data_IF_446807348210
#
_entry.id   IF_446807348210
#
_cell.length_a   1.000
_cell.length_b   1.000
_cell.length_c   1.000
_cell.angle_alpha   90.00
_cell.angle_beta   90.00
_cell.angle_gamma   90.00
#
_symmetry.space_group_name_H-M   'P 1'
#
loop_
_entity.id
_entity.type
_entity.pdbx_description
1 polymer ?
#
# COMPACT_ATOMS: atom_id res chain seq x y z
N UNK A 1 35.75 -4.00 -75.35
CA UNK A 1 34.18 -3.86 -75.41
C UNK A 1 33.69 -4.67 -74.26
N UNK A 2 33.38 -5.81 -74.06
CA UNK A 2 33.36 -6.86 -72.63
C UNK A 2 33.92 -5.73 -71.34
N UNK A 3 35.02 -5.45 -71.56
CA UNK A 3 35.77 -4.88 -70.21
C UNK A 3 35.25 -3.64 -69.93
N UNK A 4 34.76 -2.79 -70.38
CA UNK A 4 33.94 -1.32 -70.15
C UNK A 4 32.66 -1.45 -70.43
N UNK A 5 31.97 -2.42 -70.66
CA UNK A 5 30.71 -3.01 -69.74
C UNK A 5 30.48 -3.34 -69.11
N UNK A 6 31.26 -4.26 -68.12
CA UNK A 6 31.53 -4.93 -66.93
C UNK A 6 31.86 -3.73 -65.83
N UNK A 7 32.41 -2.44 -66.39
CA UNK A 7 32.76 -1.46 -65.15
C UNK A 7 31.51 -0.70 -65.28
N UNK A 8 30.55 -0.48 -66.59
CA UNK A 8 29.45 -0.17 -66.24
C UNK A 8 28.40 -0.54 -65.77
N UNK A 9 28.53 -1.74 -65.55
CA UNK A 9 27.53 -2.62 -64.81
C UNK A 9 27.80 -2.47 -63.31
N UNK A 10 29.02 -2.77 -62.98
CA UNK A 10 29.46 -2.05 -61.78
C UNK A 10 29.06 -1.18 -61.05
N UNK A 11 29.57 0.06 -62.08
CA UNK A 11 29.35 1.32 -61.17
C UNK A 11 27.83 1.81 -60.70
N UNK A 12 27.01 0.75 -61.72
CA UNK A 12 25.41 0.90 -61.50
C UNK A 12 25.39 0.18 -60.29
N UNK A 13 25.62 -1.12 -60.39
CA UNK A 13 25.05 -2.35 -58.90
C UNK A 13 25.76 -1.68 -57.55
N UNK A 14 27.00 -1.07 -57.76
CA UNK A 14 27.55 -0.86 -56.59
C UNK A 14 27.34 1.00 -55.51
N UNK A 15 27.10 1.37 -56.81
CA UNK A 15 27.12 3.18 -56.74
C UNK A 15 26.24 3.90 -56.98
N UNK A 16 25.29 3.04 -57.90
CA UNK A 16 24.30 3.39 -58.58
C UNK A 16 24.58 4.81 -59.80
N UNK A 17 25.71 4.86 -60.38
CA UNK A 17 25.94 5.72 -61.19
C UNK A 17 26.66 5.91 -62.67
N UNK A 18 26.33 6.30 -63.24
CA UNK A 18 26.91 5.92 -65.14
C UNK A 18 28.11 6.48 -64.70
N UNK A 19 28.52 5.93 -66.02
CA UNK A 19 30.21 5.65 -66.30
C UNK A 19 30.56 7.70 -66.30
N UNK A 20 29.96 7.90 -67.58
CA UNK A 20 30.50 9.37 -67.57
C UNK A 20 30.67 10.41 -66.72
N UNK A 21 29.43 10.17 -66.05
CA UNK A 21 29.01 11.39 -64.43
C UNK A 21 30.22 10.89 -63.31
N UNK A 22 30.15 9.55 -63.48
CA UNK A 22 31.31 9.10 -62.59
C UNK A 22 32.88 9.21 -62.60
N UNK A 23 33.38 9.45 -63.86
CA UNK A 23 34.31 9.57 -64.01
C UNK A 23 34.33 11.42 -64.68
N UNK A 24 33.46 12.24 -64.71
CA UNK A 24 33.79 13.44 -64.54
C UNK A 24 33.47 14.22 -63.47
N UNK A 25 32.61 13.66 -62.41
CA UNK A 25 33.28 14.02 -61.05
C UNK A 25 33.75 13.38 -59.98
N UNK A 26 33.86 12.69 -60.14
CA UNK A 26 34.87 11.81 -58.92
C UNK A 26 36.34 10.66 -59.95
N UNK A 27 36.82 11.38 -61.12
CA UNK A 27 37.63 11.05 -62.02
C UNK A 27 39.48 11.57 -61.02
N UNK A 28 40.65 11.01 -61.82
CA UNK A 28 41.67 11.44 -61.03
C UNK A 28 42.03 13.19 -61.31
N UNK A 29 41.23 13.32 -62.48
CA UNK A 29 41.62 15.47 -62.28
C UNK A 29 41.18 15.96 -61.47
N UNK A 30 40.00 15.08 -60.78
CA UNK A 30 39.24 15.88 -59.30
C UNK A 30 40.26 15.84 -58.27
N UNK A 31 39.67 17.22 -57.19
CA UNK A 31 40.65 16.85 -56.22
C UNK A 31 40.11 15.48 -55.21
N UNK A 32 40.38 15.24 -54.79
CA UNK A 32 40.57 14.32 -53.55
C UNK A 32 40.08 14.83 -51.77
N UNK A 33 38.81 15.18 -51.61
CA UNK A 33 38.25 15.73 -50.19
C UNK A 33 39.37 15.22 -48.70
N UNK A 34 39.74 16.33 -48.45
CA UNK A 34 40.43 15.70 -47.04
C UNK A 34 39.73 15.78 -45.84
N UNK A 35 39.00 14.28 -45.62
CA UNK A 35 37.83 13.91 -45.11
C UNK A 35 37.66 14.01 -43.70
N UNK A 36 39.29 13.69 -43.11
CA UNK A 36 39.56 14.51 -41.75
C UNK A 36 39.41 16.12 -41.17
N UNK A 37 39.31 17.12 -41.91
CA UNK A 37 39.35 18.25 -42.35
C UNK A 37 38.26 18.92 -42.52
N UNK A 38 36.96 17.85 -42.73
CA UNK A 38 35.37 17.88 -43.17
C UNK A 38 35.04 17.20 -42.22
N UNK A 39 35.18 15.80 -41.55
CA UNK A 39 34.86 15.61 -40.52
C UNK A 39 34.98 16.50 -39.07
N UNK A 40 36.12 17.10 -38.81
CA UNK A 40 36.63 18.52 -37.76
C UNK A 40 35.43 19.35 -38.30
N UNK A 41 35.40 19.67 -39.46
CA UNK A 41 35.14 21.15 -39.56
C UNK A 41 33.23 21.07 -39.17
N UNK A 42 32.70 19.74 -39.68
CA UNK A 42 31.13 19.15 -39.12
C UNK A 42 31.00 18.92 -38.07
N UNK A 43 32.28 18.49 -37.25
CA UNK A 43 32.29 17.90 -35.52
C UNK A 43 32.33 19.96 -34.91
N UNK A 44 32.85 20.39 -35.47
CA UNK A 44 32.79 22.12 -35.02
C UNK A 44 31.11 22.55 -35.35
N UNK A 45 30.86 22.51 -36.36
CA UNK A 45 29.53 22.97 -36.74
C UNK A 45 28.42 22.80 -36.17
N UNK A 46 28.21 21.44 -35.77
CA UNK A 46 27.53 21.05 -34.41
C UNK A 46 27.39 21.36 -33.40
N UNK A 47 28.47 21.54 -32.96
CA UNK A 47 29.40 22.28 -31.67
C UNK A 47 28.34 23.55 -31.26
N UNK A 48 28.55 24.47 -32.19
CA UNK A 48 28.16 25.58 -32.15
C UNK A 48 26.55 25.82 -32.28
N UNK A 49 25.88 24.62 -33.31
CA UNK A 49 24.50 24.74 -33.62
C UNK A 49 23.79 24.50 -32.10
N UNK A 50 24.24 23.49 -30.80
CA UNK A 50 23.19 23.47 -30.06
C UNK A 50 23.33 24.73 -28.81
N UNK A 51 24.12 26.17 -29.45
CA UNK A 51 23.79 26.50 -28.56
C UNK A 51 22.70 28.18 -28.97
N UNK A 52 21.86 27.81 -29.64
CA UNK A 52 20.45 28.58 -30.03
C UNK A 52 19.25 28.17 -30.50
N UNK A 53 18.31 27.78 -30.09
CA UNK A 53 16.51 28.13 -30.07
C UNK A 53 16.40 28.99 -29.03
N UNK A 54 15.65 30.01 -29.35
CA UNK A 54 14.14 29.82 -30.60
C UNK A 54 13.69 31.09 -31.57
N UNK A 55 13.08 30.53 -31.75
CA UNK A 55 11.51 31.84 -32.84
C UNK A 55 12.05 31.66 -34.39
N UNK A 56 10.69 31.38 -34.95
CA UNK A 56 10.61 31.49 -36.68
C UNK A 56 10.66 33.55 -36.60
N UNK A 57 10.86 33.57 -37.94
CA UNK A 57 10.50 34.10 -38.78
C UNK A 57 11.16 34.47 -40.25
N UNK A 58 9.75 33.96 -40.95
CA UNK A 58 10.38 34.34 -42.21
C UNK A 58 10.58 35.12 -43.01
N UNK A 59 11.64 35.59 -43.75
CA UNK A 59 11.64 36.70 -44.63
C UNK A 59 12.64 36.14 -45.34
N UNK A 60 12.07 36.41 -46.86
CA UNK A 60 12.55 36.51 -48.16
C UNK A 60 14.21 36.96 -48.45
N UNK A 61 15.05 36.24 -48.87
CA UNK A 61 16.26 36.93 -49.75
C UNK A 61 16.80 36.41 -51.05
N UNK A 62 16.38 37.30 -51.90
CA UNK A 62 16.76 36.79 -53.41
C UNK A 62 18.00 36.17 -53.24
N UNK A 63 18.15 35.87 -54.42
CA UNK A 63 19.35 35.53 -55.35
C UNK A 63 20.77 36.15 -54.73
N UNK A 64 22.12 35.37 -54.29
CA UNK A 64 23.05 34.82 -55.04
C UNK A 64 23.53 33.91 -53.89
N UNK A 65 23.56 32.55 -54.96
CA UNK A 65 24.24 31.83 -54.67
C UNK A 65 26.16 32.18 -54.63
N UNK A 66 26.30 32.34 -53.63
CA UNK A 66 28.24 32.47 -53.44
C UNK A 66 28.72 31.17 -54.03
N UNK A 67 29.31 31.13 -55.04
CA UNK A 67 30.33 29.80 -55.32
C UNK A 67 30.87 29.13 -53.87
N UNK A 68 30.13 28.48 -53.97
CA UNK A 68 30.99 27.55 -52.55
C UNK A 68 32.51 27.73 -53.02
N UNK A 69 33.06 27.51 -51.63
CA UNK A 69 35.08 27.87 -52.10
C UNK A 69 34.99 26.75 -52.36
N UNK A 70 36.57 27.12 -53.13
CA UNK A 70 37.39 26.33 -53.98
C UNK A 70 37.58 25.11 -53.36
N UNK A 71 37.58 24.29 -54.12
CA UNK A 71 37.37 22.47 -53.23
C UNK A 71 39.13 22.65 -52.48
N UNK A 72 39.04 22.60 -51.74
CA UNK A 72 40.20 22.48 -51.25
C UNK A 72 40.18 21.01 -50.83
N UNK A 73 40.82 19.88 -51.68
CA UNK A 73 41.48 19.24 -51.96
C UNK A 73 42.95 18.37 -52.56
N UNK A 74 43.32 17.38 -52.09
CA UNK A 74 44.54 17.16 -52.27
C UNK A 74 44.45 16.29 -54.06
N UNK A 75 46.03 16.82 -54.86
CA UNK A 75 45.62 15.90 -55.68
C UNK A 75 45.45 13.94 -55.77
N UNK A 76 44.73 13.82 -56.55
CA UNK A 76 44.72 12.39 -56.63
C UNK A 76 45.79 11.33 -57.19
N UNK A 77 46.46 10.52 -55.60
CA UNK A 77 47.24 9.48 -55.37
C UNK A 77 46.91 8.35 -54.79
N UNK A 78 46.68 7.53 -56.38
CA UNK A 78 46.26 6.24 -56.67
C UNK A 78 46.07 5.38 -55.45
N UNK A 79 48.14 5.46 -55.05
CA UNK A 79 48.52 4.52 -53.67
C UNK A 79 47.92 4.96 -52.78
N UNK A 80 47.21 5.99 -52.36
CA UNK A 80 46.70 6.56 -50.95
C UNK A 80 45.30 6.38 -50.81
N UNK A 81 44.67 6.91 -52.15
CA UNK A 81 42.76 6.30 -52.41
C UNK A 81 42.58 4.75 -52.12
N UNK A 82 43.57 3.68 -52.31
CA UNK A 82 43.50 2.40 -52.29
C UNK A 82 43.87 1.79 -50.85
N UNK A 83 44.83 2.99 -50.37
CA UNK A 83 44.69 2.82 -48.65
C UNK A 83 43.71 2.85 -48.18
N UNK A 84 43.30 4.40 -48.08
CA UNK A 84 42.05 4.50 -47.71
C UNK A 84 40.71 3.78 -48.13
N UNK A 85 40.70 3.44 -49.04
CA UNK A 85 39.54 2.19 -49.36
C UNK A 85 39.59 0.93 -48.96
N UNK A 86 40.84 0.44 -48.65
CA UNK A 86 41.55 -1.02 -47.34
C UNK A 86 41.34 -0.45 -46.45
N UNK A 87 41.07 0.63 -45.45
CA UNK A 87 40.78 1.22 -44.45
C UNK A 87 39.44 1.08 -44.16
N UNK A 88 38.49 2.03 -45.04
CA UNK A 88 36.63 1.84 -45.08
C UNK A 88 36.43 0.40 -44.90
N UNK A 89 36.89 -0.23 -45.66
CA UNK A 89 36.45 -1.30 -45.94
C UNK A 89 36.68 -2.19 -44.83
N UNK A 90 37.88 -1.83 -44.29
CA UNK A 90 37.89 -2.65 -42.78
C UNK A 90 36.85 -2.13 -41.79
N UNK A 91 36.47 -1.04 -41.23
CA UNK A 91 36.21 -0.30 -41.04
C UNK A 91 34.61 -0.61 -40.84
N UNK A 92 34.30 -0.48 -42.26
CA UNK A 92 32.95 -1.25 -42.24
C UNK A 92 32.68 -2.73 -41.93
N UNK A 93 33.77 -3.68 -42.40
CA UNK A 93 33.36 -4.75 -41.96
C UNK A 93 33.31 -5.44 -40.12
N UNK A 94 33.96 -4.16 -39.52
CA UNK A 94 34.00 -4.09 -38.32
C UNK A 94 32.09 -3.59 -37.12
N UNK A 95 31.86 -2.73 -37.88
CA UNK A 95 30.30 -2.86 -37.92
C UNK A 95 29.17 -3.40 -37.64
N UNK A 96 30.06 -4.87 -38.96
CA UNK A 96 29.15 -6.06 -38.59
C UNK A 96 27.80 -5.41 -39.75
N UNK A 97 26.78 -6.75 -39.69
CA UNK A 97 25.38 -6.61 -40.32
C UNK A 97 24.42 -5.47 -39.76
N UNK A 98 24.14 -4.12 -40.40
CA UNK A 98 23.31 -3.66 -39.08
C UNK A 98 21.87 -4.32 -39.56
N UNK A 99 21.09 -4.38 -37.94
CA UNK A 99 19.85 -5.02 -38.12
C UNK A 99 19.01 -3.55 -38.57
N UNK A 100 17.86 -3.92 -39.77
CA UNK A 100 16.88 -3.50 -39.94
C UNK A 100 15.74 -3.18 -39.23
N UNK A 101 15.47 -3.97 -38.34
CA UNK A 101 14.71 -4.10 -37.00
C UNK A 101 15.06 -3.33 -35.83
N UNK A 102 16.19 -3.24 -35.49
CA UNK A 102 16.62 -2.62 -34.36
C UNK A 102 15.67 -0.78 -33.93
N UNK A 103 15.35 -0.16 -35.22
CA UNK A 103 14.47 1.16 -34.77
C UNK A 103 12.88 0.42 -34.36
N UNK A 104 12.26 -0.81 -34.90
CA UNK A 104 11.33 -0.87 -34.78
C UNK A 104 11.09 -1.74 -33.42
N UNK A 105 12.35 -2.72 -32.71
CA UNK A 105 12.35 -3.25 -31.95
C UNK A 105 12.46 -2.56 -30.92
N UNK A 106 13.61 -1.24 -30.93
CA UNK A 106 13.61 -0.33 -29.98
C UNK A 106 12.19 0.55 -29.42
N UNK A 107 11.83 0.52 -30.28
CA UNK A 107 9.67 1.45 -30.14
C UNK A 107 9.67 0.79 -29.18
N UNK A 108 9.71 -0.31 -29.75
CA UNK A 108 8.35 -1.88 -28.42
C UNK A 108 8.77 -2.00 -27.64
N UNK A 109 10.48 -2.15 -27.34
CA UNK A 109 10.69 -1.76 -25.53
C UNK A 109 10.59 -0.88 -25.36
N UNK A 110 10.71 0.43 -25.73
CA UNK A 110 10.38 1.34 -25.00
C UNK A 110 9.06 1.92 -25.12
N UNK A 111 7.80 1.29 -25.44
CA UNK A 111 6.54 1.72 -25.52
C UNK A 111 6.49 0.49 -23.98
N UNK A 112 7.08 -0.51 -24.04
CA UNK A 112 6.80 -1.44 -23.02
C UNK A 112 7.50 -1.03 -21.81
N UNK A 113 8.66 -0.50 -21.85
CA UNK A 113 9.29 0.05 -20.48
C UNK A 113 8.57 1.28 -19.80
N UNK A 114 8.00 2.19 -20.74
CA UNK A 114 7.24 2.81 -20.46
C UNK A 114 6.10 2.56 -19.49
N UNK A 115 5.52 1.58 -20.14
CA UNK A 115 3.87 0.74 -19.56
C UNK A 115 4.10 0.47 -18.26
N UNK A 116 5.68 -0.48 -18.15
CA UNK A 116 5.92 -0.98 -17.07
C UNK A 116 6.35 -0.04 -15.50
N UNK A 117 6.81 1.11 -16.51
CA UNK A 117 7.00 1.74 -15.22
C UNK A 117 6.21 3.14 -14.66
N UNK A 118 5.14 3.06 -15.79
CA UNK A 118 3.89 3.73 -14.90
C UNK A 118 3.08 2.85 -13.68
N UNK A 119 3.20 1.51 -14.62
CA UNK A 119 2.39 0.55 -13.58
C UNK A 119 3.10 0.12 -11.88
N UNK A 120 4.88 0.29 -12.20
CA UNK A 120 5.37 0.02 -11.27
C UNK A 120 5.09 1.29 -9.88
N UNK A 121 5.30 2.52 -10.79
CA UNK A 121 4.99 4.05 -10.17
C UNK A 121 3.38 3.99 -9.42
N UNK A 122 2.85 3.19 -9.89
CA UNK A 122 1.17 3.01 -9.72
C UNK A 122 0.83 2.40 -8.23
N UNK A 123 1.57 1.28 -7.92
CA UNK A 123 2.01 0.23 -7.41
C UNK A 123 2.73 0.75 -6.09
N UNK A 124 3.90 1.56 -6.46
CA UNK A 124 4.26 2.28 -5.26
C UNK A 124 3.66 3.14 -4.71
N UNK A 125 2.80 3.66 -5.39
CA UNK A 125 1.59 5.37 -4.81
C UNK A 125 0.78 4.43 -3.51
N UNK A 126 0.21 2.66 -4.57
CA UNK A 126 -1.04 2.45 -4.14
C UNK A 126 -0.17 1.92 -2.53
N UNK A 127 0.78 1.48 -2.51
CA UNK A 127 1.86 0.60 -1.29
C UNK A 127 2.13 1.81 -0.28
N UNK A 128 2.32 3.16 -0.54
CA UNK A 128 2.03 4.08 -0.02
C UNK A 128 1.13 4.62 0.97
N UNK A 129 0.18 4.52 -0.02
CA UNK A 129 -1.47 5.05 0.14
C UNK A 129 -1.48 4.09 1.58
N UNK A 130 -1.84 2.91 1.53
CA UNK A 130 -2.30 1.72 2.31
C UNK A 130 -1.46 2.03 3.47
N UNK A 131 -0.14 2.44 4.17
CA UNK A 131 0.81 1.88 4.87
C UNK A 131 -0.07 3.26 5.50
N UNK A 132 -0.15 4.56 4.86
CA UNK A 132 -1.02 5.55 5.60
C UNK A 132 -2.32 5.52 6.51
N UNK A 133 -2.97 4.72 5.61
CA UNK A 133 -4.29 4.59 6.05
C UNK A 133 -3.83 3.33 7.13
N UNK A 134 -3.30 2.46 7.53
CA UNK A 134 -2.90 1.53 8.33
C UNK A 134 -2.23 2.66 9.47
N UNK A 135 -1.45 3.36 9.84
CA UNK A 135 -0.96 4.66 10.75
C UNK A 135 -1.78 4.93 10.72
N UNK A 136 -2.99 5.39 10.37
CA UNK A 136 -4.22 6.16 10.82
C UNK A 136 -5.33 5.49 11.22
N UNK A 137 -5.48 4.45 10.62
CA UNK A 137 -6.28 3.22 11.91
C UNK A 137 -5.72 2.59 12.94
N UNK A 138 -4.71 2.85 13.05
CA UNK A 138 -3.78 2.16 14.50
C UNK A 138 -3.80 3.37 15.47
N UNK A 139 -3.45 4.90 15.09
CA UNK A 139 -3.23 6.12 16.05
C UNK A 139 -5.19 6.12 16.66
N UNK A 140 -6.37 5.66 15.52
CA UNK A 140 -7.34 5.98 16.03
C UNK A 140 -8.04 4.70 16.74
N UNK A 141 -7.31 3.48 16.80
CA UNK A 141 -7.87 2.60 17.72
C UNK A 141 -6.69 2.80 19.20
N UNK A 142 -5.54 3.40 18.95
CA UNK A 142 -5.28 3.37 20.04
C UNK A 142 -5.71 4.39 21.11
N UNK A 143 -6.29 5.81 20.40
CA UNK A 143 -7.43 6.65 21.26
C UNK A 143 -8.45 5.78 21.58
N UNK A 144 -9.04 4.74 21.06
CA UNK A 144 -10.73 4.40 21.58
C UNK A 144 -10.45 3.22 21.94
N UNK A 145 -9.09 2.55 22.05
CA UNK A 145 -8.51 1.81 23.22
C UNK A 145 -8.46 2.25 24.62
N UNK A 146 -7.78 3.57 24.67
CA UNK A 146 -6.98 4.13 25.79
C UNK A 146 -8.55 4.61 26.33
N UNK A 147 -9.19 5.16 25.64
CA UNK A 147 -9.94 5.70 26.38
C UNK A 147 -10.59 4.91 27.07
N UNK A 148 -11.17 3.65 26.16
CA UNK A 148 -12.11 2.57 26.79
C UNK A 148 -11.77 1.67 27.72
N UNK A 149 -9.93 2.21 28.04
CA UNK A 149 -9.44 1.16 29.21
C UNK A 149 -9.87 2.61 30.21
N UNK A 150 -9.63 3.54 29.91
CA UNK A 150 -9.41 4.46 31.40
C UNK A 150 -10.68 4.40 32.04
N UNK A 151 -11.51 4.52 31.22
CA UNK A 151 -13.28 4.26 31.55
C UNK A 151 -13.85 3.16 32.51
N UNK A 152 -13.58 1.95 31.33
CA UNK A 152 -13.46 0.07 31.65
C UNK A 152 -12.75 0.12 33.47
N UNK A 153 -11.49 0.95 33.42
CA UNK A 153 -11.04 0.58 34.57
C UNK A 153 -11.26 1.42 35.87
N UNK A 154 -11.91 2.97 35.69
CA UNK A 154 -12.45 3.49 36.98
C UNK A 154 -13.81 2.66 37.33
N UNK A 155 -15.21 2.28 36.14
CA UNK A 155 -16.04 1.46 36.67
C UNK A 155 -16.17 0.23 37.47
N UNK A 156 -14.88 -0.52 36.84
CA UNK A 156 -13.81 -1.45 37.48
C UNK A 156 -13.76 -1.65 39.02
N UNK A 157 -13.29 -0.89 39.57
CA UNK A 157 -12.84 -0.45 41.03
C UNK A 157 -14.38 -0.21 41.60
N UNK A 158 -15.09 0.52 41.24
CA UNK A 158 -16.14 0.87 41.78
C UNK A 158 -17.21 -0.68 41.82
N UNK A 159 -17.47 -0.89 40.30
CA UNK A 159 -18.08 -2.08 40.81
C UNK A 159 -17.31 -3.58 42.03
N UNK A 160 -15.96 -3.76 42.16
CA UNK A 160 -15.46 -4.55 42.41
C UNK A 160 -15.26 -4.48 43.95
N UNK A 161 -15.67 -3.43 44.47
CA UNK A 161 -16.03 -2.68 45.58
C UNK A 161 -17.01 -3.05 45.93
N UNK A 162 -18.22 -2.87 45.25
CA UNK A 162 -19.73 -3.19 45.64
C UNK A 162 -20.02 -4.45 45.43
N UNK A 163 -19.14 -5.58 44.67
CA UNK A 163 -19.47 -6.75 44.98
C UNK A 163 -18.28 -7.45 46.14
N UNK A 164 -17.50 -6.89 46.57
CA UNK A 164 -16.74 -7.28 47.61
C UNK A 164 -16.30 -6.48 48.36
N UNK A 165 -17.05 -6.01 49.14
CA UNK A 165 -17.20 -5.10 50.55
C UNK A 165 -15.92 -5.38 51.05
N UNK A 166 -14.66 -4.07 51.18
CA UNK A 166 -13.62 -3.79 51.39
C UNK A 166 -12.59 -5.10 51.22
N UNK A 167 -12.91 -4.79 49.63
CA UNK A 167 -11.79 -5.62 48.77
C UNK A 167 -11.55 -4.45 47.54
N UNK A 168 -9.71 -4.35 47.13
CA UNK A 168 -9.83 -3.57 46.02
C UNK A 168 -9.61 -4.49 44.52
N UNK A 169 -9.99 -3.92 43.36
CA UNK A 169 -9.57 -4.77 42.22
C UNK A 169 -9.37 -3.45 41.13
N UNK A 170 -8.14 -3.87 40.73
CA UNK A 170 -7.65 -2.70 39.57
C UNK A 170 -7.13 -4.08 38.39
N UNK A 171 -7.25 -2.82 37.02
CA UNK A 171 -7.12 -2.95 35.81
C UNK A 171 -5.54 -2.91 35.66
N UNK A 172 -4.93 -4.05 35.22
CA UNK A 172 -3.28 -3.29 34.50
C UNK A 172 -2.89 -3.63 33.24
N UNK A 173 -2.29 -2.73 32.67
CA UNK A 173 -1.83 -3.53 31.21
C UNK A 173 -0.50 -3.93 31.62
N UNK A 174 -0.27 -5.26 30.76
CA UNK A 174 0.99 -5.56 30.85
C UNK A 174 2.09 -5.15 30.16
N UNK A 175 1.95 -4.53 29.11
CA UNK A 175 2.81 -3.80 28.83
C UNK A 175 2.07 -2.31 28.26
N UNK A 176 2.14 -0.94 29.07
CA UNK A 176 1.46 0.51 29.09
C UNK A 176 2.22 1.48 28.15
N UNK A 177 3.36 0.87 27.78
CA UNK A 177 3.82 1.88 26.78
C UNK A 177 3.19 0.91 24.84
N UNK A 178 3.09 -0.05 25.03
CA UNK A 178 2.21 -0.31 23.23
C UNK A 178 0.72 -0.90 23.64
N UNK A 179 -0.07 0.23 23.23
CA UNK A 179 -1.75 0.40 23.32
C UNK A 179 -2.17 -0.34 22.30
N UNK A 180 -1.19 -0.72 21.48
CA UNK A 180 -1.66 -1.80 20.21
C UNK A 180 -1.92 -3.37 20.61
N UNK A 181 -0.76 -3.77 20.87
CA UNK A 181 -0.78 -4.84 21.39
C UNK A 181 -0.62 -5.44 23.38
N UNK A 182 -1.08 -4.52 24.48
CA UNK A 182 -0.71 -4.94 25.38
C UNK A 182 -1.87 -5.97 25.64
N UNK A 183 -1.35 -6.72 26.93
CA UNK A 183 -2.91 -7.63 27.32
C UNK A 183 -3.65 -6.42 28.61
N UNK A 184 -4.61 -7.34 28.79
CA UNK A 184 -4.93 -6.41 30.72
C UNK A 184 -4.94 -8.04 32.00
N UNK A 185 -4.17 -7.77 32.87
CA UNK A 185 -4.05 -8.21 34.01
C UNK A 185 -5.14 -7.76 35.04
N UNK A 186 -6.05 -8.74 35.76
CA UNK A 186 -7.05 -8.24 36.37
C UNK A 186 -6.16 -8.65 38.15
N UNK A 187 -6.01 -7.66 38.88
CA UNK A 187 -5.09 -7.55 40.37
C UNK A 187 -6.33 -7.54 41.61
N UNK A 188 -6.65 -8.51 42.42
CA UNK A 188 -7.34 -8.47 43.03
C UNK A 188 -7.10 -8.55 44.41
N UNK A 189 -7.61 -7.85 45.22
CA UNK A 189 -7.34 -7.93 46.57
C UNK A 189 -8.73 -8.09 47.44
N UNK A 190 -9.12 -9.34 47.75
CA UNK A 190 -10.47 -9.81 48.61
C UNK A 190 -9.98 -8.73 50.12
N UNK A 191 -10.82 -8.97 50.87
CA UNK A 191 -11.52 -8.68 52.61
C UNK A 191 -10.09 -9.08 53.37
N UNK A 192 -9.04 -8.69 53.47
CA UNK A 192 -7.63 -8.47 54.61
C UNK A 192 -6.88 -9.43 53.88
N UNK A 193 -6.66 -9.63 52.73
CA UNK A 193 -6.07 -10.39 52.28
C UNK A 193 -4.71 -9.63 50.78
N UNK A 194 -3.54 -10.24 50.69
CA UNK A 194 -2.61 -9.43 49.64
C UNK A 194 -3.50 -9.48 48.22
N UNK A 195 -2.21 -8.57 47.70
CA UNK A 195 -3.26 -8.53 46.17
C UNK A 195 -2.59 -9.88 45.56
N UNK A 196 -3.88 -10.32 44.57
CA UNK A 196 -2.92 -11.84 43.82
C UNK A 196 -4.06 -11.14 42.42
N UNK A 197 -3.36 -11.67 41.37
CA UNK A 197 -3.70 -12.20 40.18
C UNK A 197 -5.42 -12.65 39.73
N UNK A 198 -6.00 -12.50 39.05
CA UNK A 198 -7.17 -13.66 38.85
C UNK A 198 -6.73 -15.20 38.91
N UNK A 199 -5.99 -15.45 38.43
CA UNK A 199 -5.38 -17.02 37.81
C UNK A 199 -4.94 -17.87 39.57
N UNK A 200 -4.44 -17.15 40.36
CA UNK A 200 -4.64 -17.34 41.94
C UNK A 200 -5.78 -16.93 42.66
N UNK A 201 -6.82 -16.86 42.45
CA UNK A 201 -8.45 -16.87 42.97
C UNK A 201 -8.74 -18.58 43.09
N UNK A 202 -9.37 -18.06 44.21
CA UNK A 202 -10.77 -19.47 44.14
C UNK A 202 -11.73 -19.69 43.11
N UNK A 203 -12.28 -20.61 42.85
CA UNK A 203 -13.36 -20.87 41.96
C UNK A 203 -14.37 -19.86 41.56
N UNK A 204 -15.27 -19.67 43.05
CA UNK A 204 -15.97 -18.25 43.10
C UNK A 204 -15.45 -16.74 43.12
N UNK A 205 -14.12 -16.80 43.64
CA UNK A 205 -13.38 -15.43 43.86
C UNK A 205 -13.51 -15.06 41.97
N UNK A 206 -12.70 -16.13 41.24
CA UNK A 206 -12.50 -15.97 39.84
C UNK A 206 -13.49 -15.62 38.96
N UNK A 207 -14.86 -16.26 39.41
CA UNK A 207 -15.90 -15.74 38.58
C UNK A 207 -16.65 -14.58 39.01
N UNK A 208 -16.86 -14.13 40.25
CA UNK A 208 -17.43 -12.89 40.45
C UNK A 208 -16.51 -12.12 40.24
N UNK A 209 -15.02 -11.88 39.89
CA UNK A 209 -14.17 -10.76 39.26
C UNK A 209 -14.08 -10.74 37.77
N UNK A 210 -14.67 -11.84 37.05
CA UNK A 210 -15.36 -11.97 35.37
C UNK A 210 -16.29 -11.07 35.57
N UNK A 211 -17.48 -11.12 36.71
CA UNK A 211 -18.75 -10.94 36.51
C UNK A 211 -18.21 -9.56 36.83
N UNK A 212 -17.39 -8.70 37.68
CA UNK A 212 -17.36 -7.56 38.12
C UNK A 212 -16.41 -6.87 36.72
N UNK A 213 -15.63 -7.47 35.80
CA UNK A 213 -15.36 -6.78 34.90
C UNK A 213 -16.24 -6.78 33.41
N UNK A 214 -17.66 -7.67 33.50
CA UNK A 214 -18.53 -7.54 32.35
C UNK A 214 -19.32 -6.36 32.49
N UNK A 215 -19.91 -6.35 33.97
CA UNK A 215 -20.30 -5.37 34.22
C UNK A 215 -19.97 -3.76 34.15
N UNK A 216 -18.27 -3.51 34.45
CA UNK A 216 -18.02 -2.54 34.55
C UNK A 216 -17.75 -1.91 33.13
N UNK A 217 -17.88 -2.92 31.82
CA UNK A 217 -17.24 -2.72 30.69
C UNK A 217 -18.75 -2.49 30.21
N UNK A 218 -20.35 -2.97 30.52
CA UNK A 218 -21.06 -2.54 30.52
C UNK A 218 -21.27 -1.32 30.85
N UNK A 219 -21.22 -0.35 32.13
CA UNK A 219 -21.38 0.49 32.80
C UNK A 219 -20.47 1.82 31.75
N UNK A 220 -19.53 1.41 31.62
CA UNK A 220 -18.41 2.37 30.94
C UNK A 220 -18.83 1.91 29.03
N UNK A 221 -19.53 1.10 28.33
CA UNK A 221 -20.28 0.92 27.39
C UNK A 221 -21.37 0.91 27.31
N UNK A 222 -22.66 1.71 27.67
CA UNK A 222 -23.92 0.92 27.73
C UNK A 222 -24.44 0.55 26.31
N UNK A 223 -25.09 -0.37 25.95
CA UNK A 223 -25.33 -1.07 24.88
C UNK A 223 -27.35 -0.88 24.79
N UNK A 224 -27.82 -1.01 23.75
CA UNK A 224 -29.43 -0.89 23.95
C UNK A 224 -29.85 -2.17 24.39
N UNK A 225 -29.42 -3.06 24.34
CA UNK A 225 -29.57 -4.08 25.18
C UNK A 225 -28.33 -5.17 25.35
N UNK A 226 -28.79 -6.11 26.33
CA UNK A 226 -27.60 -6.86 26.63
C UNK A 226 -29.05 -8.51 26.77
N UNK A 227 -27.81 -9.86 26.40
CA UNK A 227 -28.54 -10.88 26.46
C UNK A 227 -27.16 -11.93 27.45
N UNK A 228 -27.80 -12.42 28.68
CA UNK A 228 -26.86 -13.36 29.57
C UNK A 228 -27.43 -14.47 29.74
N UNK A 229 -26.72 -15.59 29.65
CA UNK A 229 -26.77 -16.74 29.59
C UNK A 229 -25.99 -17.55 31.00
N UNK A 230 -26.84 -18.08 32.35
CA UNK A 230 -26.46 -18.67 33.07
C UNK A 230 -25.44 -17.87 34.60
N UNK A 231 -25.22 -16.53 33.47
CA UNK A 231 -23.51 -15.94 34.41
C UNK A 231 -23.31 -16.03 35.97
N UNK A 232 -24.61 -16.12 36.90
CA UNK A 232 -24.84 -15.99 38.41
C UNK A 232 -25.01 -17.69 38.67
N UNK A 233 -25.02 -18.65 38.09
CA UNK A 233 -24.80 -19.78 38.51
C UNK A 233 -23.60 -20.32 39.61
N UNK A 234 -22.62 -19.68 39.37
CA UNK A 234 -21.58 -20.14 40.43
C UNK A 234 -21.34 -18.95 41.97
N UNK A 235 -21.87 -18.07 41.75
CA UNK A 235 -22.52 -17.22 42.94
C UNK A 235 -23.20 -17.41 43.89
N UNK A 236 -22.84 -17.64 45.10
CA UNK A 236 -23.78 -17.61 46.54
C UNK A 236 -24.40 -16.67 46.29
N UNK A 237 -25.78 -16.70 47.60
CA UNK A 237 -26.59 -16.18 47.40
C UNK A 237 -26.48 -14.71 48.25
N UNK A 238 -25.32 -14.54 48.59
CA UNK A 238 -25.06 -13.03 49.49
C UNK A 238 -24.80 -12.21 47.74
N UNK A 239 -23.42 -12.62 46.83
CA UNK A 239 -22.83 -12.51 45.54
C UNK A 239 -23.98 -11.62 44.82
N UNK A 240 -25.23 -13.18 44.81
CA UNK A 240 -26.11 -12.60 43.86
C UNK A 240 -27.74 -11.46 44.44
N UNK A 241 -27.47 -11.66 45.34
CA UNK A 241 -28.15 -10.17 45.46
C UNK A 241 -27.75 -8.96 45.27
N UNK A 242 -26.03 -8.96 45.63
CA UNK A 242 -25.47 -7.75 44.83
C UNK A 242 -25.17 -7.26 43.40
N UNK A 243 -25.39 -8.54 42.53
CA UNK A 243 -25.39 -8.64 41.39
C UNK A 243 -26.91 -8.26 40.62
N UNK A 244 -28.04 -8.98 41.63
CA UNK A 244 -29.19 -8.46 41.16
C UNK A 244 -29.37 -6.52 41.35
N UNK A 245 -28.91 -6.26 42.80
CA UNK A 245 -29.12 -4.83 42.22
C UNK A 245 -28.27 -4.03 41.63
N UNK A 246 -26.94 -4.63 40.69
CA UNK A 246 -26.79 -3.81 39.52
C UNK A 246 -27.31 -4.24 38.39
N UNK A 247 -27.85 -5.41 38.13
CA UNK A 247 -29.11 -5.35 37.10
C UNK A 247 -30.12 -4.65 36.73
N UNK A 248 -30.62 -4.24 38.30
CA UNK A 248 -31.99 -3.20 38.78
C UNK A 248 -31.15 -1.90 38.42
N UNK A 249 -30.08 -1.56 38.23
CA UNK A 249 -29.47 0.07 37.87
C UNK A 249 -29.28 -0.37 36.64
N UNK A 250 -28.48 -1.16 35.99
CA UNK A 250 -28.57 -1.23 34.55
C UNK A 250 -29.90 -1.17 33.30
N UNK A 251 -31.10 -1.60 34.17
CA UNK A 251 -32.17 -1.95 33.33
C UNK A 251 -32.77 -0.62 33.38
N UNK A 252 -32.66 0.32 34.07
CA UNK A 252 -32.97 2.10 33.96
C UNK A 252 -32.60 2.61 32.65
N UNK A 253 -31.14 2.17 32.12
CA UNK A 253 -30.65 2.77 30.65
C UNK A 253 -30.54 1.59 29.36
N UNK A 254 -31.00 0.15 29.90
CA UNK A 254 -30.60 -0.54 28.78
C UNK A 254 -31.67 -1.73 29.35
N UNK A 255 -32.04 -2.25 27.96
CA UNK A 255 -32.52 -3.89 28.19
C UNK A 255 -32.11 -5.05 28.09
N UNK A 256 -32.66 -5.64 29.88
CA UNK A 256 -31.67 -7.05 30.09
C UNK A 256 -32.50 -7.83 30.04
N UNK A 257 -32.10 -9.39 28.95
CA UNK A 257 -32.54 -9.96 28.46
C UNK A 257 -31.28 -11.21 29.69
N UNK A 258 -32.35 -11.85 30.68
CA UNK A 258 -31.65 -13.27 31.20
C UNK A 258 -32.40 -13.99 30.86
N UNK A 259 -31.37 -15.41 30.73
CA UNK A 259 -31.67 -17.18 30.92
C UNK A 259 -31.19 -17.81 32.14
N UNK A 260 -31.87 -17.85 32.93
CA UNK A 260 -31.71 -18.19 34.29
C UNK A 260 -32.82 -19.18 35.01
N UNK A 261 -32.24 -20.25 35.59
CA UNK A 261 -32.96 -20.95 36.58
C UNK A 261 -33.25 -20.47 38.09
N UNK A 262 -32.53 -19.38 37.95
CA UNK A 262 -32.33 -18.87 39.76
C UNK A 262 -33.49 -18.18 39.97
N UNK A 263 -34.03 -18.49 41.36
CA UNK A 263 -35.42 -17.89 41.39
C UNK A 263 -35.35 -16.34 41.91
N UNK A 264 -34.55 -15.55 42.51
CA UNK A 264 -34.06 -14.88 43.14
C UNK A 264 -33.92 -13.66 41.29
N UNK A 265 -33.09 -14.52 40.79
CA UNK A 265 -32.97 -13.29 39.16
C UNK A 265 -34.37 -13.00 38.39
N UNK A 266 -35.38 -14.35 38.63
CA UNK A 266 -36.32 -13.92 38.39
C UNK A 266 -37.42 -13.26 38.71
N UNK A 267 -37.49 -13.08 40.47
CA UNK A 267 -37.86 -11.95 40.95
C UNK A 267 -38.06 -11.04 40.76
N UNK A 268 -36.73 -10.15 39.96
CA UNK A 268 -36.60 -8.81 39.75
C UNK A 268 -37.31 -8.39 38.38
N UNK A 269 -37.60 -9.27 37.48
CA UNK A 269 -37.93 -9.36 35.86
C UNK A 269 -38.53 -8.45 35.61
N UNK A 270 -39.28 -8.03 34.72
CA UNK A 270 -40.36 -7.27 34.73
C UNK A 270 -41.42 -8.20 33.71
N UNK A 271 -40.95 -9.35 33.12
CA UNK A 271 -41.49 -10.49 32.54
C UNK A 271 -40.50 -11.43 32.19
N UNK A 272 -41.54 -12.48 32.58
CA UNK A 272 -40.97 -14.04 32.27
C UNK A 272 -41.11 -15.07 31.35
N UNK A 273 -40.70 -15.57 30.75
CA UNK A 273 -40.77 -16.22 29.68
C UNK A 273 -39.82 -17.77 29.89
N UNK A 274 -41.31 -18.82 30.14
CA UNK A 274 -40.82 -19.94 30.42
C UNK A 274 -40.99 -20.78 29.17
N UNK A 275 -39.79 -21.94 28.75
CA UNK A 275 -40.07 -22.26 27.87
C UNK A 275 -40.41 -24.24 27.97
N UNK A 276 -41.32 -24.65 27.49
CA UNK A 276 -42.00 -25.93 27.87
C UNK A 276 -41.95 -26.60 26.60
N UNK A 277 -41.57 -27.97 26.82
CA UNK A 277 -41.46 -29.05 25.53
C UNK A 277 -43.11 -29.75 25.49
N UNK A 278 -43.69 -29.89 24.56
CA UNK A 278 -44.99 -30.99 24.24
C UNK A 278 -44.81 -31.01 23.08
N UNK A 279 -45.09 -32.51 22.94
CA UNK A 279 -45.42 -33.16 22.07
C UNK A 279 -44.18 -32.88 20.87
N UNK A 280 -42.64 -32.78 21.51
CA UNK A 280 -41.85 -32.68 20.63
C UNK A 280 -41.61 -31.21 20.08
N UNK A 281 -42.02 -30.55 20.10
CA UNK A 281 -42.18 -29.04 20.09
C UNK A 281 -42.11 -27.94 21.22
N UNK A 282 -41.15 -27.29 21.19
CA UNK A 282 -40.53 -26.43 22.02
C UNK A 282 -41.20 -24.73 21.66
N UNK A 283 -42.04 -24.41 22.96
CA UNK A 283 -43.52 -23.45 22.69
C UNK A 283 -42.90 -22.72 23.80
N UNK A 284 -43.09 -21.11 24.12
CA UNK A 284 -42.71 -20.53 24.81
C UNK A 284 -43.96 -19.50 25.19
N UNK A 285 -44.01 -20.26 27.17
CA UNK A 285 -45.12 -19.37 27.69
C UNK A 285 -44.77 -17.83 28.43
N UNK A 286 -45.70 -16.66 28.14
CA UNK A 286 -45.24 -15.69 28.76
C UNK A 286 -46.08 -14.83 29.86
N UNK A 287 -45.11 -14.94 30.59
CA UNK A 287 -46.26 -13.88 32.27
C UNK A 287 -45.21 -12.49 32.43
N UNK A 288 -46.15 -11.77 32.39
CA UNK A 288 -45.54 -9.99 33.03
C UNK A 288 -46.12 -10.22 34.35
N UNK A 289 -44.56 -9.99 35.10
CA UNK A 289 -44.87 -9.36 36.81
C UNK A 289 -45.20 -8.16 36.69
N UNK A 290 -46.76 -8.17 37.18
CA UNK A 290 -47.43 -6.82 37.18
C UNK A 290 -46.25 -6.67 38.80
N UNK A 291 -46.02 -5.09 38.83
CA UNK A 291 -45.48 -4.47 39.83
C UNK A 291 -46.42 -5.13 41.30
N UNK A 292 -46.70 -5.62 42.36
CA UNK A 292 -47.12 -5.73 43.49
C UNK A 292 -46.95 -4.66 44.01
N UNK A 293 -48.06 -3.54 44.05
CA UNK A 293 -48.33 -2.22 44.99
C UNK A 293 -47.46 -2.12 46.26
N UNK A 294 -46.54 -1.32 45.88
CA UNK A 294 -46.03 -0.68 47.27
C UNK A 294 -46.42 0.90 47.15
#
# INVERSE_FOLDING_TARGET
KLRLENLAERAMNELGLELDPLVEEFGPHMLVPDAEAEAAAEAAADRDGAAAAPAAQENTRTGRFEPAAHPTGRPYARAEQEKRLARANRDLARLGKVNPLALEEHAALEERHRFLAEQLADLKQSRADLMRIVEDVDQRVQEVFTQAYADTAREFAIVFDRLFPGGEGRLVLTDPDDMLTTGIDIEARPAGKKVKRLSLLSGGERSLAAVALLVAIFRARPSPFYVMDEVEAALDDTNLGRLLDIFTELRASSQLIIITHQKRTMEIADALYGITMRDGVTQAVSQRLSSAAQ
#
